data_IF_309488187843
#
_entry.id   IF_309488187843
#
_cell.length_a   1.000
_cell.length_b   1.000
_cell.length_c   1.000
_cell.angle_alpha   90.00
_cell.angle_beta   90.00
_cell.angle_gamma   90.00
#
_symmetry.space_group_name_H-M   'P 1'
#
loop_
_entity.id
_entity.type
_entity.pdbx_description
1 polymer ?
#
# COMPACT_ATOMS: atom_id res chain seq x y z
N UNK A 1 -5.47 -42.03 -12.56
CA UNK A 1 -4.12 -41.43 -11.99
C UNK A 1 -4.26 -42.76 -10.53
N UNK A 2 -4.34 -43.98 -11.35
CA UNK A 2 -3.47 -45.18 -10.29
C UNK A 2 -2.22 -45.89 -10.11
N UNK A 3 -1.68 -45.23 -10.29
CA UNK A 3 -0.07 -45.90 -10.73
C UNK A 3 0.91 -44.74 -10.26
N UNK A 4 0.59 -43.33 -10.00
CA UNK A 4 1.60 -42.03 -9.93
C UNK A 4 2.01 -42.75 -8.89
N UNK A 5 2.75 -42.37 -8.41
CA UNK A 5 3.74 -42.50 -6.79
C UNK A 5 4.42 -41.14 -6.24
N UNK A 6 4.61 -40.31 -7.28
CA UNK A 6 5.24 -38.52 -7.15
C UNK A 6 4.74 -38.06 -8.08
N UNK A 7 4.25 -36.67 -7.68
CA UNK A 7 3.75 -35.78 -8.60
C UNK A 7 4.60 -34.52 -8.65
N UNK A 8 4.94 -34.18 -9.98
CA UNK A 8 5.77 -32.80 -9.76
C UNK A 8 5.07 -31.72 -9.77
N UNK A 9 4.21 -30.70 -9.36
CA UNK A 9 3.31 -29.64 -9.76
C UNK A 9 3.95 -28.09 -10.15
N UNK A 10 4.03 -27.34 -11.21
CA UNK A 10 4.83 -25.77 -11.11
C UNK A 10 3.50 -25.28 -10.14
N UNK A 11 4.16 -24.06 -9.52
CA UNK A 11 3.94 -23.06 -9.16
C UNK A 11 2.50 -22.38 -9.08
N UNK A 12 3.07 -21.87 -10.45
CA UNK A 12 2.37 -20.51 -10.61
C UNK A 12 1.25 -21.41 -11.93
N UNK A 13 0.05 -20.80 -12.21
CA UNK A 13 -1.35 -21.12 -12.73
C UNK A 13 -1.74 -22.78 -12.34
N UNK A 14 -0.90 -23.35 -11.70
CA UNK A 14 -0.79 -24.77 -11.46
C UNK A 14 -1.33 -24.83 -10.01
N UNK A 15 -0.69 -24.37 -8.77
CA UNK A 15 -1.44 -24.20 -7.61
C UNK A 15 -1.55 -22.89 -6.88
N UNK A 16 -1.02 -21.89 -7.50
CA UNK A 16 -1.78 -20.58 -7.43
C UNK A 16 -2.59 -19.78 -8.62
N UNK A 17 -3.40 -19.47 -8.10
CA UNK A 17 -3.97 -18.26 -9.69
C UNK A 17 -2.85 -17.23 -9.51
N UNK A 18 -2.42 -17.08 -10.55
CA UNK A 18 -1.51 -15.95 -10.87
C UNK A 18 -2.26 -14.50 -11.36
N UNK A 19 -2.65 -14.59 -10.63
CA UNK A 19 -3.53 -12.87 -9.30
C UNK A 19 -2.76 -12.67 -8.49
N UNK A 20 -2.50 -11.29 -8.04
CA UNK A 20 -1.98 -11.09 -6.55
C UNK A 20 -3.32 -10.74 -6.23
N UNK A 21 -3.29 -10.86 -4.50
CA UNK A 21 -4.35 -10.63 -3.71
C UNK A 21 -3.64 -9.71 -2.55
N UNK A 22 -4.34 -8.91 -1.67
CA UNK A 22 -3.86 -8.09 -0.48
C UNK A 22 -4.45 -9.71 -0.03
N UNK A 23 -3.84 -10.31 1.39
CA UNK A 23 -4.14 -11.21 1.90
C UNK A 23 -3.88 -11.19 3.60
N UNK A 24 -3.44 -10.21 3.86
CA UNK A 24 -2.87 -9.51 5.24
C UNK A 24 -3.20 -8.27 5.32
N UNK A 25 -3.49 -7.50 6.01
CA UNK A 25 -3.18 -5.72 6.24
C UNK A 25 -3.07 -5.44 7.82
N UNK A 26 -2.05 -4.91 8.40
CA UNK A 26 -1.87 -3.87 9.26
C UNK A 26 -2.67 -2.51 9.13
N UNK A 27 -3.55 -2.06 9.84
CA UNK A 27 -4.28 -1.52 9.86
C UNK A 27 -4.66 -0.55 11.38
N UNK A 28 -4.11 0.97 11.91
CA UNK A 28 -4.61 0.98 13.01
C UNK A 28 -4.14 0.02 14.16
N UNK A 29 -2.34 -0.35 13.90
CA UNK A 29 -1.75 -1.18 14.27
C UNK A 29 -2.11 -2.86 14.74
N UNK A 30 -3.18 -3.12 14.01
CA UNK A 30 -3.95 -4.53 14.24
C UNK A 30 -3.84 -5.05 12.69
N UNK A 31 -3.03 -6.22 12.51
CA UNK A 31 -2.51 -7.34 11.96
C UNK A 31 -3.65 -7.98 11.29
N UNK A 32 -4.81 -7.91 10.68
CA UNK A 32 -5.83 -9.08 10.32
C UNK A 32 -5.80 -9.57 8.50
N UNK A 33 -6.25 -10.87 8.86
CA UNK A 33 -6.42 -11.56 7.43
C UNK A 33 -7.80 -10.83 6.15
N UNK A 34 -7.75 -10.57 5.16
CA UNK A 34 -8.24 -10.10 4.43
C UNK A 34 -8.75 -11.42 3.43
N UNK A 35 -10.26 -11.83 3.56
CA UNK A 35 -10.83 -12.70 2.71
C UNK A 35 -11.53 -11.54 1.74
N UNK A 36 -10.76 -11.66 0.37
CA UNK A 36 -11.85 -10.74 -0.34
C UNK A 36 -12.76 -11.92 -1.71
N UNK A 37 -13.56 -11.69 -1.16
CA UNK A 37 -14.62 -12.22 -1.77
C UNK A 37 -14.67 -12.66 -3.21
N UNK A 38 -15.14 -13.27 -3.73
CA UNK A 38 -15.07 -13.44 -5.58
C UNK A 38 -16.52 -12.36 -6.02
N UNK A 39 -16.33 -11.32 -5.44
CA UNK A 39 -17.13 -10.50 -5.66
C UNK A 39 -16.26 -9.67 -7.40
N UNK A 40 -17.92 -9.44 -7.72
CA UNK A 40 -17.06 -8.82 -9.52
C UNK A 40 -16.22 -8.42 -9.97
N UNK A 41 -15.55 -9.16 -10.67
CA UNK A 41 -13.85 -9.62 -10.73
C UNK A 41 -14.23 -8.07 -11.80
N UNK A 42 -13.67 -6.69 -11.63
CA UNK A 42 -13.48 -5.81 -12.05
C UNK A 42 -11.96 -5.94 -13.33
N UNK A 43 -12.30 -5.63 -14.52
CA UNK A 43 -10.78 -6.00 -15.00
C UNK A 43 -10.19 -4.33 -14.64
N UNK A 44 -9.28 -3.93 -13.71
CA UNK A 44 -8.46 -3.36 -13.06
C UNK A 44 -7.01 -3.46 -14.04
N UNK A 45 -6.90 -2.64 -14.92
CA UNK A 45 -5.33 -2.85 -16.17
C UNK A 45 -4.42 -1.58 -14.98
N UNK A 46 -3.56 -2.75 -14.69
CA UNK A 46 -2.61 -2.30 -13.95
C UNK A 46 -1.35 -2.66 -13.63
N UNK A 47 -0.17 -2.74 -13.00
CA UNK A 47 0.60 -3.58 -12.11
C UNK A 47 -0.17 -5.07 -11.59
N UNK A 48 0.10 -6.36 -11.42
CA UNK A 48 -0.60 -6.81 -10.44
C UNK A 48 -0.95 -6.21 -8.83
N UNK A 49 0.56 -5.52 -8.34
CA UNK A 49 -0.04 -5.02 -6.83
C UNK A 49 -1.01 -3.31 -7.00
N UNK A 50 -0.71 -3.09 -8.19
CA UNK A 50 -1.90 -1.86 -8.36
C UNK A 50 -3.18 -2.74 -8.32
N UNK A 51 -3.51 -3.48 -9.27
CA UNK A 51 -4.81 -4.10 -8.96
C UNK A 51 -5.37 -4.71 -7.43
N UNK A 52 -4.59 -5.54 -7.37
CA UNK A 52 -4.15 -6.59 -5.44
C UNK A 52 -5.20 -5.22 -4.69
N UNK A 53 -4.58 -3.81 -4.64
CA UNK A 53 -4.71 -2.86 -4.03
C UNK A 53 -5.96 -2.13 -4.46
N UNK A 54 -6.32 -2.00 -5.16
CA UNK A 54 -7.91 -1.45 -5.96
C UNK A 54 -8.86 -2.56 -5.46
N UNK A 55 -8.61 -3.49 -5.69
CA UNK A 55 -9.85 -4.86 -5.53
C UNK A 55 -9.57 -4.66 -3.62
N UNK A 56 -8.79 -4.40 -3.05
CA UNK A 56 -9.13 -4.34 -1.68
C UNK A 56 -9.68 -3.14 -1.38
N UNK A 57 -9.43 -2.34 -1.63
CA UNK A 57 -10.17 -1.03 -1.48
C UNK A 57 -11.65 -1.11 -1.97
N UNK A 58 -12.38 -1.54 -2.75
CA UNK A 58 -13.28 -2.22 -3.33
C UNK A 58 -14.23 -2.80 -2.41
N UNK A 59 -13.41 -4.01 -1.69
CA UNK A 59 -13.84 -4.71 -0.77
C UNK A 59 -14.54 -4.12 0.28
N UNK A 60 -13.56 -3.04 0.95
CA UNK A 60 -13.74 -1.95 2.07
C UNK A 60 -15.15 -0.90 2.21
N UNK A 61 -15.48 -0.98 0.63
CA UNK A 61 -16.54 0.11 0.10
C UNK A 61 -16.13 1.09 -0.89
N UNK A 62 -14.67 1.07 -1.23
CA UNK A 62 -14.26 2.48 -2.12
C UNK A 62 -14.52 2.40 -3.54
N UNK A 63 -15.27 3.41 -3.81
CA UNK A 63 -15.00 3.99 -5.22
C UNK A 63 -13.84 4.41 -5.68
N UNK A 64 -13.13 3.57 -6.34
CA UNK A 64 -11.61 4.01 -6.72
C UNK A 64 -11.95 5.14 -8.22
N UNK A 65 -12.54 4.73 -8.52
CA UNK A 65 -13.88 5.65 -9.88
C UNK A 65 -13.43 6.53 -9.60
N UNK A 66 -14.88 7.38 -8.80
CA UNK A 66 -15.13 8.16 -8.01
C UNK A 66 -13.81 9.05 -7.64
N UNK A 67 -13.21 8.67 -6.61
CA UNK A 67 -11.77 9.44 -6.06
C UNK A 67 -11.01 9.63 -6.96
N UNK A 68 -10.94 9.08 -8.08
CA UNK A 68 -10.01 9.38 -9.21
C UNK A 68 -10.67 10.54 -9.84
N UNK A 69 -11.35 10.36 -9.92
CA UNK A 69 -12.31 12.07 -10.81
C UNK A 69 -12.05 13.00 -9.59
N UNK A 70 -12.55 12.94 -8.14
CA UNK A 70 -12.17 13.37 -7.51
C UNK A 70 -10.92 14.43 -6.99
N UNK A 71 -9.74 13.61 -7.50
CA UNK A 71 -8.29 13.97 -7.01
C UNK A 71 -7.66 14.68 -8.13
N UNK A 72 -6.89 15.91 -7.84
CA UNK A 72 -6.05 16.31 -9.87
C UNK A 72 -4.85 15.78 -8.76
N UNK A 73 -4.76 15.22 -9.65
CA UNK A 73 -3.06 15.02 -9.60
C UNK A 73 -2.30 15.81 -10.09
N UNK A 74 -1.22 16.87 -9.50
CA UNK A 74 -0.71 17.57 -9.67
C UNK A 74 1.10 16.97 -10.07
N UNK A 75 1.58 15.95 -9.38
CA UNK A 75 2.86 15.44 -9.87
C UNK A 75 2.75 14.00 -9.75
N UNK A 76 3.63 13.16 -10.66
CA UNK A 76 3.81 11.40 -9.92
C UNK A 76 5.23 11.77 -10.21
N UNK A 77 5.72 10.72 -9.17
CA UNK A 77 7.20 10.72 -8.86
C UNK A 77 6.75 8.78 -8.70
N UNK A 78 7.15 7.76 -10.29
CA UNK A 78 7.62 6.65 -10.22
C UNK A 78 8.21 5.90 -9.35
N UNK A 79 7.65 4.74 -9.54
CA UNK A 79 8.84 4.24 -8.36
C UNK A 79 10.02 3.76 -8.76
N UNK A 80 11.09 3.86 -8.12
CA UNK A 80 12.25 4.59 -8.08
C UNK A 80 13.31 3.25 -7.26
N UNK A 81 14.01 2.38 -7.77
CA UNK A 81 14.65 1.11 -6.97
C UNK A 81 15.49 2.05 -6.02
N UNK A 82 16.09 2.95 -5.87
CA UNK A 82 16.74 3.35 -4.99
C UNK A 82 16.01 3.50 -3.57
N UNK A 83 15.18 4.69 -4.01
CA UNK A 83 14.35 5.95 -3.32
C UNK A 83 13.17 4.35 -2.31
N UNK A 84 13.17 2.99 -3.33
CA UNK A 84 12.03 1.98 -2.79
C UNK A 84 10.74 2.41 -2.80
N UNK A 85 10.62 3.27 -3.33
CA UNK A 85 8.93 4.24 -3.24
C UNK A 85 8.94 4.90 -4.26
N UNK A 86 6.76 5.16 -4.66
CA UNK A 86 6.37 5.84 -5.44
C UNK A 86 5.55 6.70 -4.92
N UNK A 87 5.32 8.26 -5.15
CA UNK A 87 4.64 9.03 -4.74
C UNK A 87 3.71 9.87 -5.77
N UNK A 88 2.72 10.21 -5.57
CA UNK A 88 1.51 11.10 -6.13
C UNK A 88 1.24 11.90 -5.25
N UNK A 89 1.25 13.36 -5.95
CA UNK A 89 0.95 14.69 -5.20
C UNK A 89 -0.47 15.01 -5.97
N UNK A 90 -1.44 15.37 -4.63
CA UNK A 90 -2.61 15.50 -5.07
C UNK A 90 -3.14 16.82 -5.09
N UNK A 91 -3.65 17.83 -5.55
CA UNK A 91 -4.17 19.44 -4.98
C UNK A 91 -5.79 18.86 -4.43
N UNK A 92 -5.23 19.42 -2.99
CA UNK A 92 -6.57 19.06 -1.87
C UNK A 92 -7.35 21.01 -2.41
N UNK A 93 -8.27 20.83 -1.24
CA UNK A 93 -9.39 22.33 -1.13
C UNK A 93 -8.74 23.51 -0.61
N UNK A 94 -8.49 24.80 -1.30
CA UNK A 94 -7.76 25.68 -0.23
C UNK A 94 -6.42 25.68 -0.99
N UNK A 95 -6.22 25.11 -1.81
CA UNK A 95 -4.81 25.23 -2.87
C UNK A 95 -3.65 24.52 -1.80
N UNK A 96 -4.02 23.60 -1.13
CA UNK A 96 -3.19 22.79 -0.20
C UNK A 96 -2.74 21.18 -1.25
N UNK A 97 -1.87 21.11 -1.05
CA UNK A 97 -1.19 19.63 -1.39
C UNK A 97 -0.43 18.24 -0.61
N UNK A 98 -1.25 17.07 -0.78
CA UNK A 98 -1.02 16.00 -0.26
C UNK A 98 -0.11 15.02 -1.24
N UNK A 99 0.81 14.50 -0.22
CA UNK A 99 1.18 13.31 -0.85
C UNK A 99 0.98 12.19 -0.70
N UNK A 100 0.66 11.43 -1.63
CA UNK A 100 0.80 9.91 -1.13
C UNK A 100 1.44 9.07 -1.33
N UNK A 101 2.05 8.34 -0.43
CA UNK A 101 3.38 7.27 -1.16
C UNK A 101 2.79 5.62 -0.58
N UNK A 102 3.59 5.02 -1.89
CA UNK A 102 3.70 3.41 -1.47
C UNK A 102 5.26 3.14 -1.56
N UNK A 103 5.51 2.23 -0.89
CA UNK A 103 6.39 1.77 -1.22
C UNK A 103 7.21 0.62 -0.42
N UNK A 104 8.01 -0.40 0.01
CA UNK A 104 8.46 -0.96 1.00
C UNK A 104 8.65 -0.69 1.84
N UNK A 105 7.99 -1.73 3.15
CA UNK A 105 7.53 -1.17 4.68
C UNK A 105 8.63 -0.70 5.07
N UNK A 106 9.77 -1.04 5.39
CA UNK A 106 10.89 -0.84 6.44
C UNK A 106 11.28 0.50 5.37
N UNK A 107 11.10 1.13 4.72
CA UNK A 107 11.72 2.40 3.93
C UNK A 107 10.45 3.59 3.96
N UNK A 108 9.58 2.89 3.53
CA UNK A 108 8.52 4.07 4.43
C UNK A 108 8.31 4.62 5.70
N UNK A 109 8.48 3.19 7.01
CA UNK A 109 8.39 3.55 8.06
C UNK A 109 9.24 3.94 8.33
N UNK A 110 10.57 4.31 7.71
CA UNK A 110 11.25 4.70 8.75
C UNK A 110 11.47 6.74 8.15
N UNK A 111 10.75 6.78 7.24
CA UNK A 111 10.67 7.90 7.08
C UNK A 111 9.34 8.66 7.24
N UNK A 112 8.31 8.06 8.43
CA UNK A 112 6.91 8.58 9.37
C UNK A 112 7.44 8.81 10.46
N UNK A 113 7.40 9.96 11.02
CA UNK A 113 7.41 10.70 12.29
C UNK A 113 5.94 10.88 13.10
N UNK A 114 4.83 10.05 12.36
CA UNK A 114 3.60 9.90 13.10
C UNK A 114 2.61 8.56 12.14
N UNK A 115 1.91 8.39 12.76
CA UNK A 115 0.56 7.03 12.35
C UNK A 115 -0.50 6.96 12.75
N UNK A 116 -1.58 6.35 12.21
CA UNK A 116 -3.07 6.24 12.78
C UNK A 116 -3.30 5.51 13.94
N UNK A 117 -3.33 5.19 14.93
CA UNK A 117 -3.78 4.78 16.37
C UNK A 117 -4.97 4.11 15.71
N UNK A 118 -5.64 2.70 16.72
CA UNK A 118 -7.11 1.93 16.57
C UNK A 118 -8.05 3.09 16.80
N UNK A 119 -7.57 4.47 17.52
CA UNK A 119 -8.84 5.29 17.47
C UNK A 119 -8.90 6.00 16.16
N UNK A 120 -8.36 5.88 15.27
CA UNK A 120 -8.13 6.90 14.06
C UNK A 120 -7.54 7.83 14.04
N UNK A 121 -6.52 8.52 14.78
CA UNK A 121 -6.08 9.63 15.68
C UNK A 121 -5.01 9.53 15.04
N UNK A 122 -3.85 10.77 14.18
CA UNK A 122 -3.11 10.74 14.15
C UNK A 122 -2.24 11.29 15.40
N UNK A 123 -0.87 10.00 15.44
CA UNK A 123 -0.54 9.98 16.86
C UNK A 123 0.72 10.21 16.44
N UNK A 124 1.66 10.72 17.01
CA UNK A 124 3.20 10.39 17.32
C UNK A 124 3.95 8.95 16.92
N UNK A 125 5.18 8.68 16.19
CA UNK A 125 5.50 7.52 16.10
C UNK A 125 6.89 7.57 17.13
N UNK A 126 6.45 6.63 18.39
CA UNK A 126 7.59 6.11 19.46
C UNK A 126 8.25 5.38 18.85
N UNK A 127 9.53 4.75 20.26
CA UNK A 127 10.12 3.75 19.80
C UNK A 127 9.51 2.58 20.28
N UNK A 128 8.31 2.62 20.75
CA UNK A 128 7.47 1.34 21.22
C UNK A 128 6.98 0.94 19.95
N UNK A 129 6.34 1.67 19.50
CA UNK A 129 5.42 1.43 18.23
C UNK A 129 6.08 1.32 16.94
N UNK A 130 7.23 1.83 16.74
CA UNK A 130 8.15 1.83 15.93
C UNK A 130 8.74 0.46 16.02
N UNK A 131 8.76 -0.38 17.16
CA UNK A 131 9.30 -1.38 17.07
C UNK A 131 8.79 -2.46 16.74
N UNK A 132 7.11 -2.28 17.78
CA UNK A 132 5.70 -2.94 17.13
C UNK A 132 5.36 -3.21 15.79
N UNK A 133 5.60 -1.84 15.10
CA UNK A 133 5.41 -2.18 13.67
C UNK A 133 6.42 -2.56 12.62
N UNK A 134 7.54 -2.53 13.10
CA UNK A 134 8.68 -3.48 12.53
C UNK A 134 8.61 -5.01 12.56
N UNK A 135 7.89 -5.39 13.85
CA UNK A 135 8.06 -6.83 14.05
C UNK A 135 6.44 -7.17 13.23
N UNK A 136 5.64 -6.76 12.56
CA UNK A 136 4.94 -6.93 12.23
C UNK A 136 5.16 -7.17 10.66
N UNK A 137 5.84 -6.46 9.97
CA UNK A 137 6.61 -6.21 8.58
C UNK A 137 7.32 -7.51 8.94
N UNK A 138 8.27 -7.95 9.80
CA UNK A 138 8.88 -8.61 9.82
C UNK A 138 7.93 -10.15 9.57
N UNK A 139 6.76 -10.52 10.51
CA UNK A 139 6.10 -11.43 10.26
C UNK A 139 5.40 -11.53 9.48
N UNK A 140 4.57 -10.51 8.43
CA UNK A 140 4.65 -10.60 6.98
C UNK A 140 5.45 -11.13 5.94
N UNK A 141 6.54 -10.57 6.48
CA UNK A 141 7.89 -11.24 5.45
C UNK A 141 8.42 -12.72 5.50
N UNK A 142 8.17 -13.10 6.50
CA UNK A 142 8.55 -14.41 7.38
C UNK A 142 7.69 -15.28 6.24
N UNK A 143 6.37 -14.85 5.95
CA UNK A 143 5.29 -15.43 5.26
C UNK A 143 5.29 -15.55 3.74
N UNK A 144 6.75 -15.40 3.52
CA UNK A 144 6.79 -14.87 2.06
C UNK A 144 6.28 -13.66 1.51
N UNK A 145 5.25 -13.16 2.08
CA UNK A 145 4.41 -12.59 1.68
C UNK A 145 4.90 -10.79 0.74
N UNK A 146 4.81 -10.47 -0.30
CA UNK A 146 5.30 -9.23 -0.46
C UNK A 146 4.64 -8.25 0.29
N UNK A 147 5.05 -7.37 1.45
CA UNK A 147 5.06 -6.48 2.26
C UNK A 147 5.16 -4.92 1.62
N UNK A 148 4.29 -3.96 1.78
CA UNK A 148 3.83 -2.94 0.81
C UNK A 148 3.38 -2.21 2.12
N UNK A 149 3.70 -0.30 2.41
CA UNK A 149 3.12 0.43 3.30
C UNK A 149 2.67 1.51 2.44
N UNK A 150 1.86 2.29 3.07
CA UNK A 150 1.27 3.25 2.44
C UNK A 150 1.44 4.20 3.33
N UNK A 151 1.71 5.36 2.97
CA UNK A 151 1.64 6.71 3.82
C UNK A 151 1.23 8.21 3.25
N UNK A 152 0.74 8.73 3.97
CA UNK A 152 0.47 10.80 3.43
C UNK A 152 0.86 11.49 4.52
N UNK A 153 1.04 12.62 3.83
CA UNK A 153 1.41 13.90 4.38
C UNK A 153 1.48 15.13 3.92
N UNK A 154 1.38 16.72 4.72
CA UNK A 154 0.70 17.24 3.88
C UNK A 154 1.90 17.89 3.24
N UNK A 155 2.18 18.88 2.32
CA UNK A 155 3.35 19.53 1.52
C UNK A 155 2.80 20.98 1.99
N UNK A 156 3.74 21.57 2.69
CA UNK A 156 3.23 22.51 3.18
C UNK A 156 3.39 23.73 2.43
N UNK A 157 3.19 25.10 2.66
CA UNK A 157 2.83 26.33 1.63
C UNK A 157 3.44 26.84 0.80
N UNK A 158 5.24 26.60 0.39
CA UNK A 158 6.02 26.90 -0.32
C UNK A 158 6.48 25.61 -1.34
N UNK A 159 5.49 25.16 -1.65
CA UNK A 159 5.67 23.68 -2.77
C UNK A 159 5.25 24.45 -4.03
N UNK A 160 6.70 24.77 -4.70
CA UNK A 160 6.82 24.96 -6.25
C UNK A 160 6.45 23.78 -7.11
N UNK A 161 5.92 24.01 -8.35
CA UNK A 161 5.68 22.71 -9.02
C UNK A 161 6.92 21.95 -9.67
N UNK A 162 8.11 23.41 -9.96
CA UNK A 162 9.39 22.54 -10.11
C UNK A 162 10.34 21.91 -9.26
N UNK A 163 10.23 22.33 -7.75
CA UNK A 163 11.07 21.84 -6.71
C UNK A 163 10.97 20.30 -6.32
N UNK A 164 11.83 19.50 -5.92
CA UNK A 164 11.63 18.33 -5.69
C UNK A 164 10.92 17.98 -4.33
N UNK A 165 9.53 16.81 -4.58
CA UNK A 165 8.35 16.52 -3.65
C UNK A 165 9.60 16.49 -2.24
N UNK A 166 9.03 17.10 -1.25
CA UNK A 166 9.76 17.23 0.31
C UNK A 166 10.03 15.78 0.87
N UNK A 167 11.18 15.37 0.96
CA UNK A 167 10.99 14.24 2.21
C UNK A 167 10.06 14.89 3.23
N UNK A 168 8.77 14.14 3.35
CA UNK A 168 8.23 14.48 4.67
C UNK A 168 8.98 14.01 6.05
N UNK A 169 8.61 15.09 6.69
CA UNK A 169 8.99 14.69 8.09
C UNK A 169 8.13 14.77 9.03
#
# INVERSE_FOLDING_TARGET
MGSATTICSDKTRTLTTDHMTVVKACICEQAKEIVVGKGNKTEILGTPTKTALLEFGSSLGGDFQEVRQASNVVRVEPFNSTKKRMRVVIEVPEGHFWAHCKGASEIVLDSCDKYINKDGEVVSLDEESTSHLKNIIEEFASEALQTLCLAYFEIGDEFSLEARIPSGQ
#
